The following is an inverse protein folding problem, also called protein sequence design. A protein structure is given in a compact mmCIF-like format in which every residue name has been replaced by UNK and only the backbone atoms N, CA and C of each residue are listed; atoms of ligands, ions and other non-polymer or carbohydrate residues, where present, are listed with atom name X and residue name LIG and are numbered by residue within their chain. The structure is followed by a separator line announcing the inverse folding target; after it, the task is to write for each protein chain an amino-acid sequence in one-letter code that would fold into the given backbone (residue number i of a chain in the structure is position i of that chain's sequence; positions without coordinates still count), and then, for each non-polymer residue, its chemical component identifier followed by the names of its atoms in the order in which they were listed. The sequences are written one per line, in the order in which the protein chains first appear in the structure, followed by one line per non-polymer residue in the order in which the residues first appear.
data_IF_341569480241
#
_entry.id   IF_341569480241
#
_cell.length_a   1.000
_cell.length_b   1.000
_cell.length_c   1.000
_cell.angle_alpha   90.00
_cell.angle_beta   90.00
_cell.angle_gamma   90.00
#
_symmetry.space_group_name_H-M   'P 1'
#
loop_
_entity.id
_entity.type
_entity.pdbx_description
1 polymer ?
#
# COMPACT_ATOMS: atom_id res chain seq x y z
N UNK A 1 -30.50 17.21 -5.62
CA UNK A 1 -29.71 16.49 -4.86
C UNK A 1 -29.93 14.82 -5.09
N UNK A 2 -31.30 14.44 -5.14
CA UNK A 2 -31.52 13.38 -5.40
C UNK A 2 -30.80 12.59 -6.57
N UNK A 3 -31.19 13.25 -7.75
CA UNK A 3 -30.75 13.12 -8.84
C UNK A 3 -29.04 12.45 -9.15
N UNK A 4 -28.25 13.40 -8.26
CA UNK A 4 -27.18 12.73 -8.73
C UNK A 4 -26.45 11.65 -7.54
N UNK A 5 -27.41 11.52 -6.71
CA UNK A 5 -26.94 10.19 -5.83
C UNK A 5 -27.32 8.64 -6.62
N UNK A 6 -28.62 8.94 -7.34
CA UNK A 6 -29.18 8.15 -8.18
C UNK A 6 -28.49 7.75 -9.58
N UNK A 7 -28.02 8.83 -9.72
CA UNK A 7 -26.89 9.27 -11.09
C UNK A 7 -25.67 8.34 -10.84
N UNK A 8 -24.94 8.32 -9.47
CA UNK A 8 -23.86 7.66 -9.44
C UNK A 8 -23.95 6.29 -8.57
N UNK A 9 -25.05 5.59 -8.41
CA UNK A 9 -25.45 4.26 -7.69
C UNK A 9 -25.74 3.93 -9.37
N UNK A 10 -26.75 4.60 -10.27
CA UNK A 10 -26.97 3.71 -11.22
C UNK A 10 -25.38 3.82 -12.59
N UNK A 11 -24.54 4.65 -12.62
CA UNK A 11 -23.06 4.77 -13.08
C UNK A 11 -22.58 3.31 -12.72
N UNK A 12 -23.10 2.98 -11.45
CA UNK A 12 -21.82 1.44 -10.47
C UNK A 12 -22.72 0.25 -11.17
N UNK A 13 -24.20 0.83 -11.06
CA UNK A 13 -25.09 -0.54 -11.58
C UNK A 13 -24.52 -0.71 -13.21
N UNK A 14 -24.98 0.57 -14.15
CA UNK A 14 -24.62 0.25 -15.30
C UNK A 14 -23.14 0.10 -16.00
N UNK A 15 -22.10 -0.30 -14.97
CA UNK A 15 -20.73 0.02 -15.17
C UNK A 15 -20.81 -2.11 -14.78
N UNK A 16 -21.38 -2.06 -14.00
CA UNK A 16 -21.31 -3.60 -13.51
C UNK A 16 -22.41 -4.58 -14.25
N UNK A 17 -23.79 -3.91 -14.71
CA UNK A 17 -24.75 -4.72 -15.78
C UNK A 17 -23.91 -4.34 -17.45
N UNK A 18 -23.21 -3.23 -17.78
CA UNK A 18 -22.60 -2.93 -18.67
C UNK A 18 -21.07 -4.46 -19.06
N UNK A 19 -20.85 -4.60 -17.43
CA UNK A 19 -19.89 -5.46 -17.96
C UNK A 19 -20.95 -7.19 -18.04
N UNK A 20 -21.86 -7.33 -17.79
CA UNK A 20 -23.22 -8.65 -18.00
C UNK A 20 -24.08 -8.92 -19.83
N UNK A 21 -24.05 -7.40 -19.74
CA UNK A 21 -25.23 -7.16 -20.90
C UNK A 21 -24.29 -6.79 -22.19
N UNK A 22 -22.97 -6.51 -21.98
CA UNK A 22 -22.15 -6.38 -23.38
C UNK A 22 -21.73 -7.71 -24.14
N UNK A 23 -21.86 -8.89 -23.36
CA UNK A 23 -22.23 -10.33 -23.54
C UNK A 23 -22.62 -10.52 -24.51
N UNK A 24 -24.49 -10.60 -24.91
CA UNK A 24 -25.54 -10.53 -25.56
C UNK A 24 -25.18 -9.91 -27.14
N UNK A 25 -25.11 -8.41 -26.99
CA UNK A 25 -25.13 -7.74 -28.33
C UNK A 25 -23.47 -8.35 -28.97
N UNK A 26 -22.39 -8.71 -28.51
CA UNK A 26 -21.25 -9.23 -28.74
C UNK A 26 -21.12 -11.05 -29.00
N UNK A 27 -22.47 -11.77 -28.81
CA UNK A 27 -22.61 -12.57 -29.17
C UNK A 27 -22.94 -12.98 -30.49
N UNK A 28 -23.50 -11.96 -30.97
CA UNK A 28 -23.86 -12.04 -32.79
C UNK A 28 -23.21 -11.29 -33.48
N UNK A 29 -21.68 -10.33 -32.86
CA UNK A 29 -20.69 -10.40 -33.86
C UNK A 29 -19.58 -10.98 -33.42
N UNK A 30 -19.45 -11.62 -32.86
CA UNK A 30 -18.53 -12.65 -32.76
C UNK A 30 -18.92 -14.09 -33.54
N UNK A 31 -19.42 -14.72 -34.00
CA UNK A 31 -20.06 -15.42 -34.95
C UNK A 31 -19.31 -15.59 -36.27
N UNK A 32 -19.30 -14.09 -36.48
CA UNK A 32 -17.92 -13.86 -37.88
C UNK A 32 -16.76 -13.50 -37.39
N UNK A 33 -15.70 -13.30 -36.55
CA UNK A 33 -14.97 -13.15 -35.90
C UNK A 33 -14.15 -13.78 -35.29
N UNK A 34 -12.94 -14.99 -35.95
CA UNK A 34 -12.31 -15.34 -35.67
C UNK A 34 -12.69 -16.12 -33.45
N UNK A 35 -13.20 -17.24 -34.27
CA UNK A 35 -12.67 -18.84 -33.12
C UNK A 35 -11.41 -19.26 -33.97
N UNK A 36 -10.89 -18.54 -32.98
CA UNK A 36 -8.88 -19.73 -33.26
C UNK A 36 -8.69 -19.12 -31.94
N UNK A 37 -9.07 -18.41 -30.46
CA UNK A 37 -8.25 -18.45 -29.69
C UNK A 37 -8.74 -20.00 -27.93
N UNK A 38 -8.92 -21.01 -28.88
CA UNK A 38 -8.90 -22.26 -27.78
C UNK A 38 -7.26 -22.61 -27.75
N UNK A 39 -6.50 -22.46 -26.26
CA UNK A 39 -6.08 -23.64 -25.65
C UNK A 39 -4.59 -24.03 -26.96
N UNK A 40 -3.85 -22.72 -26.99
CA UNK A 40 -2.73 -23.22 -27.86
C UNK A 40 -1.30 -22.48 -26.67
N UNK A 41 -0.64 -23.79 -25.85
CA UNK A 41 0.45 -23.72 -25.78
C UNK A 41 1.30 -23.52 -27.05
N UNK A 42 2.63 -22.51 -27.06
CA UNK A 42 3.39 -22.03 -27.92
C UNK A 42 3.41 -23.21 -29.05
N UNK A 43 3.16 -23.10 -30.49
CA UNK A 43 3.17 -24.52 -31.21
C UNK A 43 4.78 -24.17 -31.94
N UNK A 44 5.49 -25.06 -31.14
CA UNK A 44 6.94 -25.24 -32.29
C UNK A 44 8.00 -25.44 -30.82
N UNK A 45 9.00 -26.29 -31.12
CA UNK A 45 10.68 -26.53 -30.34
C UNK A 45 10.50 -25.00 -30.48
N UNK A 46 11.10 -24.31 -31.23
CA UNK A 46 11.49 -22.90 -31.18
C UNK A 46 11.23 -22.13 -30.28
N UNK A 47 9.83 -22.01 -29.53
CA UNK A 47 9.36 -21.27 -28.45
C UNK A 47 10.29 -22.14 -26.84
N UNK A 48 10.01 -23.35 -26.99
CA UNK A 48 10.77 -24.15 -25.76
C UNK A 48 11.76 -23.84 -25.40
N UNK A 49 12.81 -23.67 -26.41
CA UNK A 49 14.32 -23.68 -26.84
C UNK A 49 14.26 -22.42 -26.00
N UNK A 50 13.63 -21.30 -26.86
CA UNK A 50 14.14 -20.00 -25.98
C UNK A 50 13.41 -19.70 -24.43
N UNK A 51 12.71 -20.33 -24.00
CA UNK A 51 11.86 -20.46 -22.83
C UNK A 51 13.25 -21.18 -21.87
N UNK A 52 14.20 -22.41 -22.97
CA UNK A 52 15.25 -23.31 -22.11
C UNK A 52 16.40 -22.25 -21.75
N UNK A 53 16.80 -21.61 -23.14
CA UNK A 53 17.65 -20.65 -23.39
C UNK A 53 18.08 -19.28 -21.89
N UNK A 54 16.57 -18.77 -21.78
CA UNK A 54 16.60 -17.59 -21.39
C UNK A 54 16.44 -18.08 -19.77
N UNK A 55 15.81 -19.15 -19.31
CA UNK A 55 15.77 -19.43 -17.90
C UNK A 55 17.35 -19.89 -17.65
N UNK A 56 18.10 -20.91 -18.41
CA UNK A 56 19.54 -21.01 -18.38
C UNK A 56 20.04 -19.23 -17.97
N UNK A 57 19.90 -18.61 -18.90
CA UNK A 57 20.55 -17.15 -18.56
C UNK A 57 20.32 -16.79 -17.38
N UNK A 58 18.71 -16.55 -16.66
CA UNK A 58 18.65 -16.14 -15.77
C UNK A 58 19.35 -16.41 -14.56
N UNK A 59 19.21 -18.17 -14.72
CA UNK A 59 20.31 -18.55 -13.44
C UNK A 59 21.90 -18.34 -13.37
N UNK A 60 22.89 -18.13 -14.86
CA UNK A 60 23.66 -17.93 -14.71
C UNK A 60 23.64 -16.49 -14.24
N UNK A 61 22.84 -15.61 -14.29
CA UNK A 61 23.39 -13.93 -14.07
C UNK A 61 22.63 -14.21 -12.63
N UNK A 62 22.22 -14.65 -12.31
CA UNK A 62 21.93 -14.87 -11.09
C UNK A 62 22.94 -15.86 -9.74
N UNK A 63 23.46 -16.29 -10.74
CA UNK A 63 24.93 -16.61 -9.81
C UNK A 63 25.77 -15.89 -10.15
N UNK A 64 26.09 -15.22 -10.70
CA UNK A 64 27.09 -13.69 -10.95
C UNK A 64 27.61 -13.74 -9.87
N UNK A 65 28.94 -13.83 -8.38
CA UNK A 65 29.07 -12.89 -7.34
C UNK A 65 29.53 -12.02 -7.28
N UNK A 66 28.29 -10.91 -7.23
CA UNK A 66 28.61 -9.55 -7.32
C UNK A 66 29.44 -9.00 -6.26
N UNK A 67 29.99 -9.62 -4.79
CA UNK A 67 30.70 -8.99 -4.03
C UNK A 67 31.68 -9.14 -4.32
N UNK A 68 32.60 -10.22 -5.57
CA UNK A 68 33.79 -10.48 -6.33
C UNK A 68 34.17 -9.24 -7.24
N UNK A 69 33.27 -8.72 -8.16
CA UNK A 69 33.44 -8.33 -9.27
C UNK A 69 33.15 -6.99 -9.36
N UNK A 70 32.67 -6.34 -7.90
CA UNK A 70 32.28 -5.05 -7.37
C UNK A 70 33.47 -4.19 -5.89
N UNK A 71 33.87 -3.21 -6.38
CA UNK A 71 34.94 -2.77 -5.31
C UNK A 71 33.81 -3.08 -3.71
N UNK A 72 34.47 -3.36 -2.53
CA UNK A 72 33.67 -3.90 -1.36
C UNK A 72 33.11 -2.84 -0.74
N UNK A 73 32.46 -1.76 -1.37
CA UNK A 73 30.73 -0.64 -1.38
C UNK A 73 29.74 -1.20 -1.03
N UNK A 74 28.90 -1.60 -0.19
CA UNK A 74 27.56 -2.45 -0.07
C UNK A 74 26.85 -1.67 -1.06
N UNK A 75 26.91 -0.50 -1.39
CA UNK A 75 26.19 -0.13 -2.25
C UNK A 75 26.42 -0.13 -3.80
N UNK A 76 27.06 -0.47 -3.95
CA UNK A 76 27.60 -1.09 -5.25
C UNK A 76 27.40 -2.35 -5.50
N UNK A 77 27.36 -3.31 -4.66
CA UNK A 77 27.19 -4.39 -4.69
C UNK A 77 25.85 -4.93 -4.85
N UNK A 78 24.84 -3.87 -3.76
CA UNK A 78 23.24 -3.98 -4.21
C UNK A 78 22.63 -3.63 -5.45
N UNK A 79 23.95 -2.59 -5.73
CA UNK A 79 22.69 -1.93 -7.21
C UNK A 79 23.48 -3.09 -8.37
N UNK A 80 24.67 -3.53 -8.38
CA UNK A 80 24.86 -4.93 -9.17
C UNK A 80 23.61 -5.77 -9.16
N UNK A 81 23.77 -6.72 -8.09
CA UNK A 81 22.69 -7.24 -7.92
C UNK A 81 21.07 -6.89 -8.21
N UNK A 82 20.53 -5.46 -8.44
CA UNK A 82 19.44 -4.84 -8.57
C UNK A 82 19.68 -5.04 -9.72
N UNK A 83 20.75 -4.88 -10.25
CA UNK A 83 20.78 -4.91 -12.32
C UNK A 83 20.81 -6.03 -12.44
N UNK A 84 21.28 -7.25 -12.27
CA UNK A 84 20.80 -8.77 -12.53
C UNK A 84 19.37 -8.46 -12.95
N UNK A 85 18.33 -8.37 -11.76
CA UNK A 85 16.70 -8.37 -11.98
C UNK A 85 16.46 -7.36 -13.46
N UNK A 86 16.97 -6.63 -13.63
CA UNK A 86 16.56 -5.81 -14.72
C UNK A 86 16.97 -6.23 -15.75
N UNK A 87 18.41 -6.82 -15.84
CA UNK A 87 18.44 -7.44 -17.44
C UNK A 87 18.06 -9.08 -17.57
N UNK A 88 17.88 -9.44 -16.68
CA UNK A 88 17.02 -10.85 -16.80
C UNK A 88 15.74 -10.65 -17.75
N UNK A 89 15.03 -9.67 -16.88
CA UNK A 89 13.55 -8.77 -17.22
C UNK A 89 14.03 -8.49 -18.66
N UNK A 90 14.54 -7.49 -19.23
CA UNK A 90 14.78 -6.70 -20.52
C UNK A 90 15.30 -8.35 -21.14
N UNK A 91 15.78 -9.15 -21.19
CA UNK A 91 16.34 -9.89 -22.25
C UNK A 91 15.37 -10.80 -22.26
N UNK A 92 14.49 -11.44 -21.13
CA UNK A 92 12.88 -12.40 -21.12
C UNK A 92 11.98 -11.36 -22.25
N UNK A 93 11.74 -10.47 -22.17
CA UNK A 93 10.89 -9.31 -22.90
C UNK A 93 11.15 -8.87 -23.93
N UNK A 94 12.60 -8.87 -24.44
CA UNK A 94 13.02 -8.90 -26.23
C UNK A 94 13.28 -10.18 -26.61
N UNK A 95 13.54 -11.68 -26.28
CA UNK A 95 13.16 -12.86 -26.66
C UNK A 95 12.18 -13.70 -27.14
N UNK A 96 10.65 -13.21 -25.90
CA UNK A 96 9.43 -13.96 -26.62
C UNK A 96 8.29 -13.24 -26.73
N UNK A 97 8.51 -11.85 -27.25
CA UNK A 97 7.43 -11.17 -27.48
C UNK A 97 6.06 -10.97 -26.76
N UNK A 98 6.09 -11.75 -26.21
CA UNK A 98 4.31 -11.82 -25.57
C UNK A 98 4.62 -11.68 -24.05
N UNK A 99 3.97 -10.99 -22.97
CA UNK A 99 3.91 -10.39 -21.75
C UNK A 99 3.45 -11.00 -20.96
N UNK A 100 2.40 -12.33 -21.26
CA UNK A 100 1.88 -13.14 -20.05
C UNK A 100 2.46 -14.63 -20.21
N UNK A 101 3.48 -15.40 -20.83
CA UNK A 101 3.43 -16.38 -20.38
C UNK A 101 5.55 -16.73 -20.09
N UNK A 102 6.37 -15.27 -20.13
CA UNK A 102 7.31 -15.38 -20.70
C UNK A 102 8.30 -14.87 -19.55
N UNK A 103 7.45 -14.70 -18.54
CA UNK A 103 8.41 -14.67 -16.70
C UNK A 103 8.59 -15.08 -15.75
N UNK A 104 7.56 -15.70 -15.49
CA UNK A 104 8.06 -17.03 -14.46
C UNK A 104 9.21 -17.61 -14.34
N UNK A 105 9.53 -18.34 -15.47
CA UNK A 105 10.70 -18.80 -15.66
C UNK A 105 11.93 -18.54 -14.87
N UNK A 106 11.88 -17.51 -15.97
CA UNK A 106 12.90 -16.82 -15.52
C UNK A 106 13.10 -15.93 -14.49
N UNK A 107 12.21 -15.39 -14.06
CA UNK A 107 12.28 -14.93 -12.53
C UNK A 107 12.79 -16.27 -11.68
N UNK A 108 12.02 -17.32 -11.62
CA UNK A 108 12.13 -18.40 -10.39
C UNK A 108 13.99 -19.26 -10.89
N UNK A 109 14.78 -19.06 -12.02
CA UNK A 109 15.99 -19.54 -12.44
C UNK A 109 16.73 -18.10 -11.42
N UNK A 110 16.32 -17.23 -11.78
CA UNK A 110 17.38 -15.81 -11.32
C UNK A 110 17.17 -15.86 -9.59
N UNK A 111 16.25 -16.31 -9.04
CA UNK A 111 15.55 -16.44 -7.40
C UNK A 111 16.65 -17.86 -7.45
N UNK A 112 16.86 -18.93 -8.35
CA UNK A 112 17.36 -20.30 -7.53
C UNK A 112 18.63 -19.91 -7.93
N UNK A 113 19.55 -19.18 -9.12
CA UNK A 113 20.59 -19.05 -9.76
C UNK A 113 21.70 -17.65 -7.75
N UNK A 114 20.56 -17.05 -7.28
CA UNK A 114 21.02 -16.20 -6.27
C UNK A 114 21.45 -17.01 -5.17
N UNK A 115 20.19 -18.08 -4.93
CA UNK A 115 20.46 -18.62 -3.44
C UNK A 115 21.24 -19.60 -4.02
N UNK A 116 21.30 -20.72 -5.26
CA UNK A 116 22.20 -21.37 -5.56
C UNK A 116 23.32 -21.21 -6.28
N UNK A 117 23.85 -20.54 -6.26
CA UNK A 117 24.77 -20.08 -7.09
C UNK A 117 26.15 -21.11 -7.00
N UNK A 118 26.22 -21.57 -8.93
CA UNK A 118 27.39 -22.28 -8.70
C UNK A 118 28.80 -21.75 -8.61
N UNK A 119 28.85 -20.24 -8.93
CA UNK A 119 30.04 -19.94 -8.60
C UNK A 119 30.42 -19.90 -6.84
N UNK A 120 29.65 -20.06 -5.91
CA UNK A 120 29.47 -19.87 -5.14
C UNK A 120 29.88 -20.84 -3.81
N UNK A 121 29.94 -22.18 -4.52
CA UNK A 121 29.86 -23.50 -3.88
C UNK A 121 28.13 -23.55 -3.60
N UNK A 122 27.59 -23.29 -4.25
CA UNK A 122 26.28 -23.96 -4.14
C UNK A 122 25.55 -23.25 -2.76
N UNK A 123 26.38 -21.86 -2.44
CA UNK A 123 25.58 -21.29 -1.75
C UNK A 123 25.22 -19.63 -1.46
N UNK A 124 24.43 -18.75 -1.80
CA UNK A 124 24.38 -17.66 -1.97
C UNK A 124 23.02 -17.21 -1.00
N UNK A 125 23.05 -16.02 -1.34
CA UNK A 125 22.03 -14.68 -0.54
C UNK A 125 20.88 -14.82 -1.00
N UNK A 126 20.17 -14.38 0.13
CA UNK A 126 18.24 -13.89 -0.45
C UNK A 126 18.54 -13.24 -1.83
N UNK A 127 17.75 -13.62 -2.94
CA UNK A 127 17.57 -12.76 -3.67
C UNK A 127 17.02 -11.40 -4.05
N UNK A 128 17.29 -10.71 -3.30
CA UNK A 128 15.92 -9.61 -1.98
C UNK A 128 15.98 -8.71 -3.58
N UNK A 129 17.32 -8.10 -3.78
CA UNK A 129 17.72 -6.86 -5.05
C UNK A 129 17.62 -7.63 -6.56
N UNK A 130 17.48 -8.41 -6.94
CA UNK A 130 17.68 -9.12 -8.27
C UNK A 130 16.10 -9.41 -7.93
N UNK A 131 15.08 -10.20 -6.98
CA UNK A 131 14.17 -10.38 -7.45
C UNK A 131 13.30 -8.86 -7.42
N UNK A 132 13.53 -7.90 -6.17
CA UNK A 132 12.66 -6.60 -6.40
C UNK A 132 12.84 -5.46 -7.64
N UNK A 133 13.87 -5.51 -8.39
CA UNK A 133 14.35 -4.85 -9.54
C UNK A 133 13.62 -5.72 -10.83
N UNK A 134 13.46 -6.81 -10.65
CA UNK A 134 12.67 -7.99 -11.77
C UNK A 134 11.06 -7.36 -11.55
N UNK A 135 10.09 -7.29 -10.40
CA UNK A 135 9.63 -6.89 -10.06
C UNK A 135 8.86 -5.99 -10.30
N UNK A 136 10.06 -4.28 -9.79
CA UNK A 136 9.95 -2.87 -10.66
C UNK A 136 9.90 -3.13 -11.98
N UNK A 137 10.64 -3.43 -13.06
CA UNK A 137 10.62 -3.86 -14.12
C UNK A 137 9.32 -4.28 -15.40
N UNK A 138 8.54 -5.52 -13.98
CA UNK A 138 7.40 -5.77 -14.90
C UNK A 138 6.61 -5.15 -14.95
N UNK A 139 6.29 -4.12 -13.56
CA UNK A 139 5.27 -3.04 -13.48
C UNK A 139 5.07 -1.95 -14.43
N UNK A 140 6.62 -1.71 -14.64
CA UNK A 140 7.24 -0.35 -15.52
C UNK A 140 6.75 -1.05 -17.14
N UNK A 141 6.98 -2.14 -17.31
CA UNK A 141 6.22 -2.85 -18.80
C UNK A 141 4.90 -2.97 -18.49
N UNK A 142 4.49 -2.96 -17.56
CA UNK A 142 2.48 -3.02 -17.50
C UNK A 142 1.99 -1.73 -17.29
N UNK A 143 3.13 -0.92 -17.36
CA UNK A 143 2.74 0.82 -17.53
C UNK A 143 2.45 1.06 -18.88
N UNK A 144 3.42 0.82 -19.54
CA UNK A 144 3.77 1.35 -20.71
C UNK A 144 2.73 0.33 -21.17
N UNK A 145 2.46 -0.88 -21.74
CA UNK A 145 1.46 -1.45 -21.82
C UNK A 145 -0.22 -1.03 -21.81
N UNK A 146 -0.04 0.31 -20.99
CA UNK A 146 -1.08 1.00 -20.13
C UNK A 146 -2.18 -0.03 -19.35
N UNK A 147 -2.07 -0.54 -18.66
CA UNK A 147 -2.26 -2.09 -17.70
C UNK A 147 -2.84 -0.88 -16.39
N UNK A 148 -1.58 -0.80 -15.89
CA UNK A 148 -1.32 -0.13 -14.80
C UNK A 148 -1.31 1.65 -15.48
N UNK A 149 -2.12 2.40 -14.12
CA UNK A 149 -1.76 3.77 -14.08
C UNK A 149 -0.41 4.55 -14.06
N UNK A 150 0.33 5.05 -14.37
CA UNK A 150 1.47 6.16 -14.36
C UNK A 150 1.95 6.19 -12.65
N UNK A 151 0.45 6.75 -12.19
CA UNK A 151 0.50 7.25 -10.53
C UNK A 151 0.53 6.40 -9.92
N UNK A 152 0.04 5.23 -9.94
CA UNK A 152 0.25 3.89 -9.42
C UNK A 152 1.65 3.30 -9.38
N UNK A 153 2.03 3.33 -10.43
CA UNK A 153 3.18 2.68 -10.42
C UNK A 153 4.64 3.98 -9.37
N UNK A 154 4.29 5.29 -9.89
CA UNK A 154 4.74 5.93 -8.75
C UNK A 154 4.65 6.10 -7.95
N UNK A 155 3.58 5.99 -7.18
CA UNK A 155 3.25 5.54 -5.68
C UNK A 155 3.88 4.23 -5.20
N UNK A 156 3.94 3.32 -5.81
CA UNK A 156 4.42 1.48 -5.66
C UNK A 156 6.17 2.07 -5.74
N UNK A 157 6.31 3.13 -6.10
CA UNK A 157 8.18 2.99 -6.35
C UNK A 157 8.62 4.37 -4.63
N UNK A 158 7.87 5.40 -4.52
CA UNK A 158 7.64 6.24 -3.58
C UNK A 158 7.48 5.30 -2.12
N UNK A 159 6.76 4.79 -2.08
CA UNK A 159 6.58 4.77 -0.23
C UNK A 159 7.51 3.49 -0.04
N UNK A 160 7.67 2.33 -0.56
CA UNK A 160 9.13 1.88 -0.10
C UNK A 160 9.70 2.40 0.23
N UNK A 161 10.73 3.77 -0.63
CA UNK A 161 11.80 4.60 -0.95
C UNK A 161 11.66 5.01 0.46
N UNK A 162 10.85 5.48 0.70
CA UNK A 162 10.19 6.47 2.13
C UNK A 162 10.29 5.68 3.07
N UNK A 163 10.19 4.87 3.12
CA UNK A 163 9.84 3.39 4.01
C UNK A 163 11.72 2.90 4.32
N UNK A 164 12.37 2.93 3.23
CA UNK A 164 13.83 2.61 3.17
C UNK A 164 14.72 3.56 4.29
N UNK A 165 14.14 5.19 3.82
CA UNK A 165 14.76 5.97 4.16
C UNK A 165 14.36 6.40 6.15
N UNK A 166 13.37 5.71 6.46
CA UNK A 166 12.70 5.63 7.47
C UNK A 166 13.15 4.69 8.20
N UNK A 167 13.46 3.45 7.96
CA UNK A 167 13.90 2.55 8.41
C UNK A 167 15.04 1.87 8.47
N UNK A 168 16.25 2.64 7.81
CA UNK A 168 17.13 2.29 7.03
C UNK A 168 17.64 0.99 7.05
N UNK A 169 16.24 -0.01 7.02
CA UNK A 169 16.55 -1.22 6.41
C UNK A 169 15.61 -1.85 5.06
N UNK A 170 16.16 -3.09 4.69
CA UNK A 170 15.70 -3.37 3.53
C UNK A 170 14.12 -4.38 3.78
N UNK A 171 14.10 -4.96 4.64
CA UNK A 171 12.71 -6.20 5.40
C UNK A 171 11.45 -5.55 5.25
N UNK A 172 11.39 -3.56 6.48
CA UNK A 172 10.22 -3.21 6.27
C UNK A 172 10.00 -2.66 4.86
N UNK A 173 10.85 -2.40 4.22
CA UNK A 173 10.37 -1.45 2.81
C UNK A 173 9.96 -2.37 1.81
N UNK A 174 10.23 -4.09 1.77
CA UNK A 174 10.24 -4.95 0.80
C UNK A 174 8.96 -5.74 1.23
N UNK A 175 8.58 -5.94 2.61
CA UNK A 175 7.19 -5.88 2.86
C UNK A 175 6.35 -5.63 2.44
N UNK A 176 6.23 -4.30 2.73
CA UNK A 176 5.34 -3.06 2.57
C UNK A 176 4.93 -2.48 0.90
N UNK A 177 6.20 -3.15 0.06
CA UNK A 177 6.20 -2.74 -1.40
C UNK A 177 5.55 -4.25 -1.82
N UNK A 178 6.06 -6.00 -1.14
CA UNK A 178 5.84 -7.09 -1.88
C UNK A 178 3.81 -7.00 -1.42
N UNK A 179 3.71 -6.63 -0.14
CA UNK A 179 2.25 -6.39 0.08
C UNK A 179 1.47 -5.31 -0.97
N UNK A 180 1.56 -4.27 -1.18
CA UNK A 180 1.01 -2.97 -2.06
C UNK A 180 0.72 -3.80 -3.65
N UNK A 181 2.68 -4.12 -4.25
CA UNK A 181 2.52 -4.35 -5.17
C UNK A 181 1.59 -6.01 -5.43
N UNK A 182 1.49 -6.86 -4.68
CA UNK A 182 0.61 -8.20 -4.93
C UNK A 182 -0.90 -7.62 -5.08
N UNK A 183 -1.43 -6.69 -3.86
CA UNK A 183 -2.68 -5.88 -3.76
C UNK A 183 -3.00 -5.62 -5.66
N UNK A 184 -1.92 -4.30 -5.90
CA UNK A 184 -2.61 -3.99 -6.61
C UNK A 184 -2.61 -4.84 -8.05
N UNK A 185 -1.98 -5.81 -7.84
CA UNK A 185 -1.46 -6.74 -8.69
C UNK A 185 -2.94 -7.88 -9.28
N UNK A 186 -3.48 -8.31 -7.66
CA UNK A 186 -4.87 -8.93 -7.78
C UNK A 186 -5.95 -7.98 -8.52
N UNK A 187 -5.95 -6.46 -7.97
CA UNK A 187 -7.19 -5.76 -8.56
C UNK A 187 -7.37 -5.34 -9.77
N UNK A 188 -6.04 -4.58 -10.45
CA UNK A 188 -6.00 -4.31 -11.73
C UNK A 188 -5.77 -5.04 -12.59
N UNK A 189 -4.92 -6.36 -12.28
CA UNK A 189 -5.03 -6.90 -13.52
C UNK A 189 -6.33 -8.24 -13.45
N UNK A 190 -6.69 -8.59 -14.94
CA UNK A 190 -7.49 -10.05 -15.33
C UNK A 190 -6.62 -10.86 -14.33
N UNK A 191 -7.90 -11.91 -14.13
CA UNK A 191 -7.14 -13.41 -14.50
C UNK A 191 -6.60 -14.19 -15.17
N UNK A 192 -5.30 -14.17 -15.36
CA UNK A 192 -4.69 -14.37 -16.41
C UNK A 192 -3.41 -14.97 -15.71
N UNK A 193 -2.73 -15.25 -16.68
CA UNK A 193 -1.23 -16.05 -16.65
C UNK A 193 -0.56 -15.21 -16.58
N UNK A 194 -0.55 -13.51 -16.66
CA UNK A 194 0.42 -12.53 -16.98
C UNK A 194 0.43 -12.44 -14.86
N UNK A 195 -0.66 -12.67 -14.11
CA UNK A 195 -0.76 -12.63 -12.91
C UNK A 195 -0.06 -13.58 -11.82
N UNK A 196 0.37 -14.88 -12.23
CA UNK A 196 1.08 -15.97 -12.19
C UNK A 196 2.45 -14.94 -11.54
N UNK A 197 3.48 -14.64 -12.22
CA UNK A 197 4.94 -13.20 -12.24
C UNK A 197 4.03 -12.63 -11.16
N UNK A 198 4.36 -11.68 -11.21
CA UNK A 198 3.94 -10.56 -10.10
C UNK A 198 3.17 -11.11 -8.70
N UNK A 199 2.04 -12.35 -8.55
CA UNK A 199 2.18 -12.68 -7.10
C UNK A 199 3.01 -13.54 -7.06
N UNK A 200 3.89 -14.47 -7.73
CA UNK A 200 4.91 -15.28 -7.18
C UNK A 200 6.15 -14.37 -6.91
N UNK A 201 6.29 -13.49 -7.14
CA UNK A 201 7.50 -12.14 -6.73
C UNK A 201 6.77 -11.91 -5.50
N UNK A 202 5.98 -11.55 -5.49
CA UNK A 202 5.84 -10.67 -4.33
C UNK A 202 5.61 -11.61 -2.93
N UNK A 203 5.12 -12.73 -3.32
CA UNK A 203 4.58 -13.92 -2.49
C UNK A 203 5.83 -14.52 -2.05
N UNK A 204 7.24 -14.30 -2.92
CA UNK A 204 8.96 -14.78 -2.24
C UNK A 204 8.92 -13.56 -1.45
N UNK A 205 8.92 -12.33 -1.72
CA UNK A 205 9.78 -10.99 -1.30
C UNK A 205 9.12 -11.05 0.01
N UNK A 206 7.48 -11.27 0.44
CA UNK A 206 7.26 -11.06 1.64
C UNK A 206 7.39 -12.24 2.34
N UNK A 207 7.86 -13.13 2.15
CA UNK A 207 8.15 -14.70 2.91
C UNK A 207 9.47 -14.04 3.21
N UNK A 208 10.45 -13.47 2.73
CA UNK A 208 12.08 -12.85 2.59
C UNK A 208 12.17 -12.35 3.90
N UNK A 209 11.21 -11.51 3.37
CA UNK A 209 11.05 -10.08 4.07
C UNK A 209 10.50 -10.21 5.57
N UNK A 210 9.03 -11.14 5.64
CA UNK A 210 8.78 -11.31 7.33
C UNK A 210 9.78 -12.35 7.94
N UNK A 211 10.43 -13.40 7.04
CA UNK A 211 11.00 -13.95 7.96
C UNK A 211 12.33 -12.92 8.87
N UNK A 212 12.98 -12.29 7.64
CA UNK A 212 14.12 -11.04 8.13
C UNK A 212 13.16 -10.36 8.81
N UNK A 213 11.90 -9.86 9.05
CA UNK A 213 11.61 -9.02 10.34
C UNK A 213 11.36 -9.80 11.67
N UNK A 214 11.20 -11.05 11.40
CA UNK A 214 10.89 -11.99 12.48
C UNK A 214 12.37 -12.58 13.37
N UNK A 215 13.32 -12.82 12.59
CA UNK A 215 14.65 -12.96 13.24
C UNK A 215 15.39 -11.71 13.51
N UNK A 216 15.15 -10.37 13.32
CA UNK A 216 15.45 -9.50 13.78
C UNK A 216 15.05 -8.20 15.05
N UNK A 217 13.74 -9.36 14.75
CA UNK A 217 12.46 -8.73 16.15
C UNK A 217 12.63 -7.53 16.05
N UNK A 218 12.42 -6.70 14.77
CA UNK A 218 12.18 -5.15 14.75
C UNK A 218 11.14 -4.57 15.61
N UNK A 219 9.85 -4.99 15.74
CA UNK A 219 9.13 -4.91 16.36
C UNK A 219 8.33 -5.26 17.65
N UNK A 220 9.42 -5.44 18.19
CA UNK A 220 9.42 -6.22 19.59
C UNK A 220 8.89 -4.65 20.87
N UNK A 221 7.40 -4.91 21.11
CA UNK A 221 7.10 -3.78 21.85
C UNK A 221 6.87 -4.01 23.51
N UNK A 222 7.58 -5.04 24.12
CA UNK A 222 8.03 -5.23 25.09
C UNK A 222 8.01 -4.74 26.32
N UNK A 223 8.90 -3.47 25.97
CA UNK A 223 9.26 -2.30 26.90
C UNK A 223 9.37 -0.84 26.70
N UNK A 224 8.49 -0.34 25.87
CA UNK A 224 7.92 0.85 25.36
C UNK A 224 6.55 1.42 26.11
N UNK A 225 6.71 1.52 27.05
CA UNK A 225 5.23 2.34 27.52
C UNK A 225 4.32 1.87 27.96
N UNK A 226 3.47 2.17 28.71
CA UNK A 226 1.30 1.78 28.76
C UNK A 226 0.91 2.12 27.97
N UNK A 227 1.15 1.32 26.37
CA UNK A 227 0.63 1.35 25.24
C UNK A 227 -0.61 0.23 25.71
N UNK A 228 -2.04 0.69 25.73
CA UNK A 228 -2.84 -0.22 25.44
C UNK A 228 -3.05 -0.27 24.00
N UNK A 229 -2.85 -1.90 23.64
CA UNK A 229 -2.07 -2.17 22.86
C UNK A 229 -3.75 -2.83 21.77
N UNK A 230 -5.38 -2.26 22.68
CA UNK A 230 -6.17 -2.26 21.89
C UNK A 230 -6.60 -1.11 21.62
N UNK A 231 -6.11 0.05 21.98
CA UNK A 231 -6.46 0.94 21.15
C UNK A 231 -5.29 1.09 19.78
N UNK A 232 -4.56 0.76 19.44
CA UNK A 232 -3.56 0.66 18.14
C UNK A 232 -4.27 -0.09 17.27
N UNK A 233 -4.98 -1.08 17.43
CA UNK A 233 -5.67 -2.29 17.03
C UNK A 233 -7.10 -1.91 16.48
N UNK A 234 -8.09 -1.15 17.62
CA UNK A 234 -8.97 -0.39 17.25
C UNK A 234 -9.49 0.54 16.06
N UNK A 235 -8.24 1.23 16.29
CA UNK A 235 -8.61 2.83 14.99
C UNK A 235 -8.28 1.90 13.94
N UNK A 236 -7.33 1.44 13.06
CA UNK A 236 -7.71 0.90 11.75
C UNK A 236 -9.31 0.71 11.62
N UNK A 237 -9.86 -0.36 12.64
CA UNK A 237 -11.32 -0.54 12.37
C UNK A 237 -12.33 0.62 11.97
N UNK A 238 -12.10 1.53 11.88
CA UNK A 238 -12.77 2.70 11.99
C UNK A 238 -12.60 2.79 10.32
N UNK A 239 -12.24 2.26 9.47
CA UNK A 239 -12.15 1.97 8.12
C UNK A 239 -13.59 1.45 7.54
N UNK A 240 -14.43 0.69 8.75
CA UNK A 240 -15.35 0.20 8.50
C UNK A 240 -16.43 1.36 8.56
N UNK A 241 -16.08 2.90 8.47
CA UNK A 241 -16.87 3.72 8.68
C UNK A 241 -17.37 4.05 6.77
N UNK A 242 -16.12 3.71 6.46
CA UNK A 242 -16.10 4.14 4.81
C UNK A 242 -17.27 3.04 3.96
N UNK A 243 -17.39 1.57 4.32
CA UNK A 243 -17.83 0.74 4.09
C UNK A 243 -19.80 1.12 4.50
N UNK A 244 -19.85 1.60 5.71
CA UNK A 244 -20.64 1.91 5.67
C UNK A 244 -21.64 2.73 4.94
N UNK A 245 -20.82 3.97 4.96
CA UNK A 245 -21.12 5.13 3.93
C UNK A 245 -21.59 4.56 2.53
N UNK A 246 -21.10 3.49 2.32
CA UNK A 246 -21.24 3.34 0.49
C UNK A 246 -22.30 2.38 0.79
N UNK A 247 -22.34 1.65 1.45
CA UNK A 247 -23.32 0.56 1.38
C UNK A 247 -25.00 1.05 1.95
N UNK A 248 -25.12 1.86 3.05
CA UNK A 248 -26.45 2.72 3.24
C UNK A 248 -26.85 4.03 2.73
N UNK A 249 -26.19 4.52 4.34
CA UNK A 249 -26.34 6.17 3.21
C UNK A 249 -25.61 6.79 4.75
N UNK A 250 -25.18 8.15 4.68
CA UNK A 250 -24.48 8.79 5.27
C UNK A 250 -25.61 9.12 6.74
N UNK A 251 -26.49 9.76 6.23
CA UNK A 251 -27.06 10.01 8.07
C UNK A 251 -26.97 8.75 8.88
N UNK A 252 -27.33 7.55 8.44
CA UNK A 252 -27.04 6.46 9.47
C UNK A 252 -25.60 6.65 9.81
N UNK A 253 -24.44 6.52 8.83
CA UNK A 253 -23.32 6.58 9.73
C UNK A 253 -22.86 7.50 10.28
N UNK A 254 -23.71 9.01 10.09
CA UNK A 254 -23.75 10.21 11.13
C UNK A 254 -24.10 9.70 12.20
N UNK A 255 -25.29 9.22 12.76
CA UNK A 255 -26.21 8.71 13.66
C UNK A 255 -24.92 7.49 14.40
N UNK A 256 -24.45 6.68 14.07
CA UNK A 256 -23.67 5.86 14.55
C UNK A 256 -22.86 6.21 15.08
N UNK A 257 -21.84 6.67 14.26
CA UNK A 257 -20.86 7.98 14.90
C UNK A 257 -21.02 8.56 15.90
N UNK A 258 -21.98 9.08 15.25
CA UNK A 258 -22.82 10.81 16.44
C UNK A 258 -23.65 10.10 17.89
N UNK A 259 -24.12 8.81 18.10
CA UNK A 259 -24.23 8.08 19.59
C UNK A 259 -22.64 7.70 20.13
N UNK A 260 -22.18 7.14 18.92
CA UNK A 260 -20.94 6.53 19.50
C UNK A 260 -19.83 8.23 20.62
N UNK A 261 -19.71 8.48 19.54
CA UNK A 261 -18.72 10.11 20.29
C UNK A 261 -19.73 10.59 21.72
N UNK A 262 -21.22 10.36 21.48
CA UNK A 262 -21.77 11.01 22.55
C UNK A 262 -21.47 10.45 23.83
N UNK A 263 -21.46 9.10 23.20
CA UNK A 263 -21.18 8.28 24.84
C UNK A 263 -19.85 8.52 25.43
N UNK A 264 -19.03 8.98 24.30
CA UNK A 264 -17.51 8.65 24.65
C UNK A 264 -16.75 9.91 25.64
N UNK A 265 -17.71 11.51 24.90
CA UNK A 265 -17.80 12.67 25.83
C UNK A 265 -18.61 12.65 26.85
N UNK A 266 -19.61 11.76 27.13
CA UNK A 266 -19.92 11.81 28.63
C UNK A 266 -19.36 11.51 29.31
N UNK A 267 -19.08 9.91 28.98
CA UNK A 267 -17.97 9.25 29.74
C UNK A 267 -16.84 10.15 30.12
N UNK A 268 -16.41 10.79 29.47
CA UNK A 268 -15.04 11.66 29.81
C UNK A 268 -15.19 12.47 30.43
N UNK A 269 -16.51 13.43 30.29
CA UNK A 269 -17.25 14.35 31.05
C UNK A 269 -17.35 13.77 32.67
N UNK A 270 -18.17 12.77 32.77
CA UNK A 270 -18.26 12.17 34.12
C UNK A 270 -17.04 11.72 34.45
N UNK A 271 -16.35 11.27 34.26
CA UNK A 271 -14.52 11.10 34.78
C UNK A 271 -13.70 12.25 34.90
N UNK A 272 -13.82 13.47 34.37
CA UNK A 272 -13.46 14.62 34.43
C UNK A 272 -13.85 15.63 35.85
N UNK A 273 -15.20 14.93 36.21
CA UNK A 273 -15.83 15.85 37.26
C UNK A 273 -15.85 14.85 38.20
N UNK A 274 -15.89 13.46 38.44
CA UNK A 274 -15.58 12.89 39.30
C UNK A 274 -14.34 12.22 39.64
N UNK A 275 -13.31 12.44 39.09
CA UNK A 275 -12.26 12.27 39.04
C UNK A 275 -11.51 10.35 39.36
N UNK A 276 -13.15 9.88 38.90
CA UNK A 276 -13.24 8.22 38.87
C UNK A 276 -11.66 7.40 37.88
N UNK A 277 -10.79 6.85 38.61
CA UNK A 277 -10.04 6.23 37.75
C UNK A 277 -10.47 5.13 36.86
N UNK A 278 -11.05 5.44 35.49
CA UNK A 278 -10.79 4.60 34.59
C UNK A 278 -10.01 3.96 33.88
N UNK A 279 -9.11 3.06 34.61
CA UNK A 279 -7.83 2.54 34.60
C UNK A 279 -7.57 1.73 33.53
N UNK A 280 -9.01 0.97 32.52
CA UNK A 280 -9.02 0.22 31.84
C UNK A 280 -9.20 0.73 30.57
N UNK A 281 -9.92 1.75 30.64
CA UNK A 281 -10.02 2.40 29.20
C UNK A 281 -9.13 3.92 29.28
N UNK A 282 -8.78 4.37 29.40
CA UNK A 282 -7.96 5.64 29.77
C UNK A 282 -6.37 5.50 30.47
N UNK A 283 -5.49 6.37 30.07
CA UNK A 283 -3.89 6.59 29.99
C UNK A 283 -3.71 7.41 31.02
N UNK A 284 -2.91 7.45 31.88
CA UNK A 284 -2.87 7.78 33.08
C UNK A 284 -2.14 9.46 32.82
N UNK A 285 -1.81 10.17 31.69
CA UNK A 285 -2.14 11.12 30.87
C UNK A 285 -2.95 11.87 30.53
N UNK A 286 -4.23 11.32 30.76
CA UNK A 286 -5.64 11.82 30.30
C UNK A 286 -6.31 12.48 31.49
N UNK A 287 -5.77 12.50 32.67
CA UNK A 287 -6.72 12.44 34.12
C UNK A 287 -7.26 14.48 34.22
N UNK A 288 -6.86 15.24 33.41
CA UNK A 288 -7.20 16.49 33.16
C UNK A 288 -7.62 16.92 31.75
N UNK A 289 -7.48 15.72 31.19
CA UNK A 289 -7.88 16.63 29.17
C UNK A 289 -8.98 15.51 28.98
N UNK A 290 -9.86 15.75 27.89
CA UNK A 290 -10.49 14.91 27.03
C UNK A 290 -9.35 13.96 26.70
N UNK A 291 -9.93 12.59 26.05
CA UNK A 291 -9.49 11.69 26.08
C UNK A 291 -9.10 11.50 24.48
N UNK A 292 -8.03 10.94 24.30
CA UNK A 292 -7.75 10.93 22.81
C UNK A 292 -8.46 9.98 21.50
N UNK A 293 -9.21 9.28 22.54
CA UNK A 293 -10.41 8.51 21.67
C UNK A 293 -11.31 9.60 21.58
N UNK A 294 -11.86 10.01 22.52
CA UNK A 294 -13.09 10.92 22.32
C UNK A 294 -13.02 11.92 20.86
N UNK A 295 -11.79 12.58 21.23
CA UNK A 295 -11.06 13.39 20.02
C UNK A 295 -11.33 12.87 19.22
N UNK A 296 -10.74 11.52 18.56
CA UNK A 296 -10.54 11.13 17.44
C UNK A 296 -12.28 10.68 16.80
N UNK A 297 -13.14 9.73 18.07
CA UNK A 297 -14.62 10.13 17.41
C UNK A 297 -15.13 10.89 16.96
N UNK A 298 -14.98 12.23 17.25
CA UNK A 298 -15.36 13.73 17.33
C UNK A 298 -15.26 14.41 16.08
N UNK A 299 -13.51 13.87 15.52
CA UNK A 299 -12.85 14.36 14.72
C UNK A 299 -13.34 13.85 13.37
N UNK A 300 -13.46 12.24 13.65
CA UNK A 300 -14.45 11.39 12.28
C UNK A 300 -15.97 12.18 12.18
N UNK A 301 -16.29 12.10 13.28
CA UNK A 301 -17.89 12.61 13.30
C UNK A 301 -17.90 14.08 12.59
N UNK A 302 -16.97 15.26 12.78
CA UNK A 302 -16.98 16.22 12.05
C UNK A 302 -16.50 16.39 10.86
N UNK A 303 -15.25 15.02 10.57
CA UNK A 303 -15.16 14.94 9.11
C UNK A 303 -16.13 14.36 8.06
N UNK A 304 -16.87 13.04 8.52
CA UNK A 304 -17.95 13.25 7.64
C UNK A 304 -19.47 13.92 7.52
N UNK A 305 -19.36 14.89 8.58
CA UNK A 305 -20.29 16.09 8.44
C UNK A 305 -20.12 16.87 7.71
N UNK A 306 -18.92 17.55 8.00
CA UNK A 306 -18.21 18.87 6.52
C UNK A 306 -17.72 18.53 5.74
N UNK A 307 -17.35 17.01 5.44
CA UNK A 307 -16.74 16.84 4.12
C UNK A 307 -17.30 15.74 3.14
N UNK A 308 -17.81 16.39 2.24
CA UNK A 308 -18.51 15.01 1.33
C UNK A 308 -17.36 14.23 0.26
N UNK A 309 -18.17 12.66 0.88
CA UNK A 309 -17.33 12.00 -0.85
C UNK A 309 -16.29 11.52 -0.45
N UNK A 310 -15.24 11.25 -1.53
CA UNK A 310 -14.04 11.04 -1.49
C UNK A 310 -12.91 11.71 -0.27
N UNK A 311 -13.65 12.89 0.17
CA UNK A 311 -12.36 13.73 1.00
C UNK A 311 -12.41 13.39 2.28
N UNK A 312 -13.76 12.70 2.94
CA UNK A 312 -13.66 12.54 4.03
C UNK A 312 -12.92 10.89 4.42
N UNK A 313 -13.31 10.29 3.02
CA UNK A 313 -12.38 9.05 3.10
C UNK A 313 -10.78 8.62 3.40
N UNK A 314 -10.29 9.86 2.51
CA UNK A 314 -8.88 10.26 2.63
C UNK A 314 -8.38 11.11 3.77
N UNK A 315 -9.45 11.94 4.18
CA UNK A 315 -8.84 12.04 5.82
C UNK A 315 -8.95 10.97 7.12
N UNK A 316 -10.12 10.03 6.98
CA UNK A 316 -10.35 9.26 7.91
C UNK A 316 -8.89 7.91 7.57
N UNK A 317 -8.70 7.60 6.61
CA UNK A 317 -7.40 6.77 6.14
C UNK A 317 -6.01 7.31 6.99
N UNK A 318 -6.15 8.30 6.42
CA UNK A 318 -4.61 9.63 6.60
C UNK A 318 -4.45 9.88 8.25
N UNK A 319 -5.74 9.87 9.29
CA UNK A 319 -5.69 9.73 10.61
C UNK A 319 -5.49 8.58 11.10
N UNK A 320 -5.98 7.57 10.73
CA UNK A 320 -6.61 6.06 11.24
C UNK A 320 -5.26 5.34 10.64
N UNK A 321 -4.82 5.31 9.39
CA UNK A 321 -3.36 4.33 9.06
C UNK A 321 -2.21 5.27 8.79
N UNK A 322 -2.35 6.69 8.79
CA UNK A 322 -1.11 7.40 9.07
C UNK A 322 -0.39 7.16 10.10
N UNK A 323 -1.71 7.62 11.53
CA UNK A 323 -0.99 7.00 12.84
C UNK A 323 -0.28 5.68 13.11
N UNK A 324 -1.15 5.04 12.85
CA UNK A 324 -0.66 3.45 12.85
C UNK A 324 0.68 3.32 12.74
N UNK A 325 1.43 3.53 11.14
CA UNK A 325 2.21 3.48 10.79
C UNK A 325 3.37 4.71 11.61
N UNK A 326 3.01 5.90 11.47
CA UNK A 326 3.66 6.96 12.30
C UNK A 326 4.04 6.23 13.98
N UNK A 327 3.36 6.04 14.63
CA UNK A 327 2.94 5.26 16.05
C UNK A 327 4.53 4.09 15.11
N UNK A 328 4.18 2.70 14.66
CA UNK A 328 4.97 1.46 14.58
C UNK A 328 6.15 1.85 14.33
N UNK A 329 6.40 2.65 12.70
CA UNK A 329 7.51 3.25 12.79
C UNK A 329 8.55 3.85 13.60
N UNK A 330 7.87 4.77 14.28
CA UNK A 330 8.58 5.81 15.13
C UNK A 330 9.16 4.83 16.25
N UNK A 331 8.22 4.05 16.82
CA UNK A 331 8.41 3.54 18.25
C UNK A 331 9.93 2.36 17.76
N UNK A 332 9.70 1.75 16.75
CA UNK A 332 10.94 0.91 16.47
C UNK A 332 11.82 1.87 15.79
N UNK A 333 11.90 2.68 14.97
CA UNK A 333 13.02 3.24 14.43
C UNK A 333 13.59 4.39 14.64
N UNK A 334 12.85 5.40 15.36
CA UNK A 334 12.92 6.50 16.05
C UNK A 334 13.95 6.95 16.47
N UNK A 335 14.85 7.66 15.41
CA UNK A 335 16.14 8.00 15.84
C UNK A 335 16.40 9.67 16.26
N UNK A 336 16.44 10.50 14.96
CA UNK A 336 16.16 11.44 14.35
C UNK A 336 15.07 12.33 14.73
N UNK A 337 15.15 12.98 15.62
CA UNK A 337 14.20 13.91 16.19
C UNK A 337 13.77 15.05 15.17
N UNK A 338 12.75 15.68 14.96
CA UNK A 338 12.63 16.70 14.29
C UNK A 338 11.67 18.01 14.82
N UNK A 339 10.48 17.77 15.65
CA UNK A 339 10.06 18.67 16.51
C UNK A 339 9.22 17.69 17.91
N UNK A 340 10.39 17.99 19.16
CA UNK A 340 9.97 17.81 20.32
C UNK A 340 10.66 16.15 20.53
N UNK A 341 8.90 15.85 20.22
CA UNK A 341 8.87 14.25 21.02
C UNK A 341 8.75 13.60 19.27
N UNK A 342 8.83 14.09 17.87
CA UNK A 342 8.29 13.31 16.98
C UNK A 342 9.67 13.08 16.30
N UNK A 343 9.67 12.15 15.35
CA UNK A 343 10.73 11.49 14.30
C UNK A 343 11.08 11.85 12.95
N UNK A 344 11.71 11.83 12.60
CA UNK A 344 11.29 12.00 10.89
C UNK A 344 11.04 10.51 10.43
N UNK A 345 11.30 9.36 11.11
CA UNK A 345 11.35 8.23 11.07
C UNK A 345 9.58 7.48 11.10
N UNK A 346 8.66 8.15 12.25
CA UNK A 346 7.83 8.65 12.19
C UNK A 346 7.05 8.97 11.67
N UNK A 347 7.23 10.55 11.34
CA UNK A 347 6.73 10.96 10.01
C UNK A 347 6.38 10.48 8.64
N UNK A 348 7.48 10.07 8.25
CA UNK A 348 8.07 9.15 7.26
C UNK A 348 6.85 8.03 6.99
N UNK A 349 6.89 7.10 7.84
CA UNK A 349 5.90 6.47 8.51
C UNK A 349 4.51 6.52 8.15
N UNK A 350 4.26 7.44 8.70
CA UNK A 350 2.62 8.54 8.63
C UNK A 350 2.36 8.97 7.10
N UNK A 351 3.36 9.24 6.31
CA UNK A 351 3.36 9.78 4.60
C UNK A 351 2.89 8.38 3.98
N UNK A 352 3.62 7.27 4.32
CA UNK A 352 4.26 6.07 3.48
C UNK A 352 2.59 5.37 4.31
N UNK A 353 2.39 5.04 5.27
CA UNK A 353 0.89 4.46 4.98
C UNK A 353 -0.01 4.76 4.58
N UNK A 354 -0.25 6.49 5.10
CA UNK A 354 -1.67 7.26 4.41
C UNK A 354 -1.31 7.57 2.43
N UNK A 355 -0.24 7.20 2.16
CA UNK A 355 -0.11 7.31 1.00
C UNK A 355 -0.67 6.04 0.11
N UNK A 356 0.13 4.70 0.70
CA UNK A 356 -0.17 3.29 0.68
C UNK A 356 -1.84 2.69 0.48
N UNK A 357 -2.38 3.21 2.13
CA UNK A 357 -3.71 2.51 2.26
C UNK A 357 -4.69 4.14 0.96
N UNK A 358 -4.51 5.11 0.85
CA UNK A 358 -5.00 6.02 -0.21
C UNK A 358 -4.66 5.54 -1.73
N UNK A 359 -4.00 5.02 -1.54
CA UNK A 359 -3.94 4.31 -3.19
C UNK A 359 -4.29 3.20 -3.37
N UNK A 360 -4.65 2.11 -2.23
CA UNK A 360 -5.05 0.82 -2.64
C UNK A 360 -6.87 1.13 -2.35
N UNK A 361 -7.17 2.32 -1.63
CA UNK A 361 -8.61 2.49 -1.82
C UNK A 361 -9.32 3.43 -3.17
N UNK A 362 -8.01 4.08 -3.95
CA UNK A 362 -8.36 4.70 -4.97
C UNK A 362 -8.40 3.41 -6.47
N UNK A 363 -8.14 2.17 -6.11
CA UNK A 363 -8.50 1.18 -6.97
C UNK A 363 -9.78 0.79 -7.35
N UNK A 364 -10.82 1.22 -5.86
CA UNK A 364 -12.21 0.84 -6.23
C UNK A 364 -12.86 1.57 -5.73
N UNK A 365 -12.15 3.48 -5.54
CA UNK A 365 -13.32 4.09 -5.25
C UNK A 365 -12.49 5.30 -6.03
N UNK A 366 -13.49 6.47 -6.51
CA UNK A 366 -12.94 7.49 -7.53
C UNK A 366 -12.08 8.75 -6.31
N UNK A 367 -11.03 8.05 -5.85
CA UNK A 367 -9.95 9.32 -5.41
C UNK A 367 -8.69 9.50 -6.22
N UNK A 368 -9.48 10.76 -6.55
CA UNK A 368 -8.25 11.46 -7.77
C UNK A 368 -6.97 11.44 -6.72
N UNK A 369 -5.60 10.81 -7.73
CA UNK A 369 -4.39 10.75 -7.14
C UNK A 369 -4.13 12.05 -6.47
N UNK A 370 -4.37 13.17 -6.78
CA UNK A 370 -3.97 15.00 -6.55
C UNK A 370 -4.04 14.66 -4.56
N UNK A 371 -5.04 14.12 -4.39
CA UNK A 371 -5.93 14.05 -3.30
C UNK A 371 -4.81 12.75 -2.06
N UNK A 372 -4.93 12.18 -2.94
CA UNK A 372 -3.93 10.62 -2.15
C UNK A 372 -2.23 11.63 -1.88
N UNK A 373 -2.02 12.45 -2.74
CA UNK A 373 -0.44 13.02 -2.86
C UNK A 373 -0.82 14.11 -1.60
N UNK A 374 -1.50 15.00 -1.78
CA UNK A 374 -1.84 16.34 -1.27
C UNK A 374 -2.15 15.31 0.31
N UNK A 375 -3.19 15.07 0.69
CA UNK A 375 -3.34 14.42 1.78
C UNK A 375 -2.87 13.72 2.64
N UNK A 376 -1.53 13.31 1.66
CA UNK A 376 -0.96 12.39 2.66
C UNK A 376 0.68 12.97 3.48
N UNK A 377 0.75 14.24 2.24
CA UNK A 377 1.85 15.32 2.99
C UNK A 377 1.36 16.14 4.07
N UNK A 378 -0.01 16.30 3.78
CA UNK A 378 -0.44 18.02 4.26
C UNK A 378 -1.08 16.96 5.91
N UNK A 379 -1.35 15.65 5.60
CA UNK A 379 -1.90 15.03 7.17
C UNK A 379 -0.51 14.54 7.73
N UNK A 380 0.97 14.74 7.62
CA UNK A 380 2.12 13.96 7.66
C UNK A 380 2.27 15.34 8.50
N UNK A 381 2.48 16.73 8.02
CA UNK A 381 2.64 17.73 8.27
C UNK A 381 1.91 18.45 9.70
N UNK A 382 0.85 18.06 9.24
CA UNK A 382 0.18 18.06 10.50
C UNK A 382 0.18 17.32 11.62
N UNK A 383 0.53 16.23 11.43
CA UNK A 383 1.15 15.74 12.80
C UNK A 383 2.04 15.72 13.40
N UNK A 384 3.09 16.23 12.47
CA UNK A 384 4.27 17.27 13.15
C UNK A 384 4.50 18.03 13.94
N UNK A 385 3.23 18.94 13.41
CA UNK A 385 3.14 20.34 14.35
C UNK A 385 2.13 20.53 15.19
N UNK A 386 1.42 19.33 15.44
CA UNK A 386 -0.43 19.26 16.02
C UNK A 386 0.52 19.01 17.30
N UNK A 387 0.72 19.52 18.39
CA UNK A 387 1.46 19.80 19.76
C UNK A 387 0.34 20.43 20.50
N UNK A 388 -0.29 21.30 20.27
CA UNK A 388 -0.96 22.34 20.73
C UNK A 388 -2.86 21.57 20.92
N UNK A 389 -3.14 21.23 19.70
CA UNK A 389 -4.26 20.78 19.51
C UNK A 389 -4.04 19.31 19.65
N UNK A 390 -4.49 18.45 19.80
CA UNK A 390 -4.63 16.95 19.50
C UNK A 390 -4.59 16.39 18.34
N UNK A 391 -3.42 15.60 18.26
CA UNK A 391 -3.21 15.25 16.66
C UNK A 391 -4.08 14.47 16.41
N UNK A 392 -5.31 13.50 17.04
CA UNK A 392 -5.99 13.03 16.56
C UNK A 392 -7.80 14.13 16.51
N UNK A 393 -7.45 15.32 16.94
CA UNK A 393 -8.33 16.17 16.19
C UNK A 393 -7.86 16.85 14.69
N UNK A 394 -6.76 17.52 14.92
CA UNK A 394 -6.48 18.08 13.33
C UNK A 394 -6.22 17.77 12.37
N UNK A 395 -5.83 16.50 12.04
CA UNK A 395 -4.96 15.89 11.14
C UNK A 395 -6.41 15.77 10.22
N UNK A 396 -7.26 14.90 10.67
CA UNK A 396 -8.84 14.36 9.31
C UNK A 396 -9.28 16.13 8.67
N UNK A 397 -9.24 17.28 10.29
CA UNK A 397 -10.03 18.05 9.72
C UNK A 397 -9.54 19.76 8.56
N UNK A 398 -7.92 19.64 9.31
CA UNK A 398 -7.25 19.96 8.66
C UNK A 398 -7.13 19.58 6.62
N UNK A 399 -7.01 18.10 6.76
CA UNK A 399 -6.87 17.66 5.25
C UNK A 399 -8.14 17.59 4.88
N UNK A 400 -9.28 17.20 5.33
CA UNK A 400 -10.39 17.41 4.68
C UNK A 400 -10.67 19.19 4.45
N UNK A 401 -10.15 20.08 5.04
CA UNK A 401 -10.35 21.15 4.62
C UNK A 401 -9.09 22.43 3.41
N UNK A 402 -8.35 21.24 3.48
CA UNK A 402 -7.19 21.81 2.12
C UNK A 402 -7.56 21.04 1.17
N UNK A 403 -8.29 19.78 1.42
CA UNK A 403 -8.81 19.18 0.00
C UNK A 403 -9.71 19.74 -0.49
N UNK A 404 -10.90 20.12 0.07
CA UNK A 404 -12.42 20.92 -0.17
C UNK A 404 -11.72 22.05 -1.11
N UNK A 405 -10.57 22.83 -0.24
CA UNK A 405 -10.21 24.38 -0.85
C UNK A 405 -10.03 23.73 -2.32
N UNK A 406 -8.67 22.87 -2.34
CA UNK A 406 -8.49 21.88 -3.42
C UNK A 406 -9.94 21.98 -4.75
N UNK A 407 -10.82 21.43 -4.18
CA UNK A 407 -11.94 20.97 -5.32
C UNK A 407 -12.49 22.38 -5.38
N UNK A 408 -12.61 23.41 -4.91
CA UNK A 408 -12.95 24.51 -5.16
C UNK A 408 -12.90 25.39 -6.31
N UNK A 409 -11.14 25.34 -5.88
CA UNK A 409 -10.71 25.80 -6.87
C UNK A 409 -9.80 25.38 -7.73
N UNK A 410 -9.69 24.08 -7.97
CA UNK A 410 -9.07 23.58 -9.53
C UNK A 410 -10.13 22.93 -9.92
N UNK A 411 -10.44 22.25 -9.28
CA UNK A 411 -11.87 21.10 -10.14
C UNK A 411 -13.49 21.06 -9.82
N UNK A 412 -13.49 22.62 -9.78
CA UNK A 412 -15.03 23.09 -10.53
C UNK A 412 -14.69 23.79 -11.73
#
# INVERSE_FOLDING_TARGET
MEIEAISIADTAKHRTAGIILSNHAVDDLFLEMNLDHTLQFPPGGESIMRIGLIALLGYLIGSLPTSRIVPSRFWLTTAADFAKGVVVFVVSELMLHDPAYVVVIPFIALIFGCRFSVFSRWTGPAAFAPATAFLISFFCSLTAAGIISISTLVILLIVPLALALATRTWEVPALIFSVFAGLITVVEMEFSWSVVTPLAGTGYLAGEAIAGVARRRFFDMSDKAEIKMWRIVARPFALLFVAIDLFTNRKVLLFIIGVLALVFIVTDFVRLVTKVRLSAVFKKKEINRFSSMTLFLVSVFLTFLLFPGVISYVGLICITIGDFFSKLIGMSFGTTRIYKRRTLEGTLGFFSGSMMFNALFSLVLPIPVLYIVIGSIISSLVELFSEAIDDNFTVSIVCGGVLTAIRYFLLT
#
